data_IF_401749801237
#
_entry.id   IF_401749801237
#
_cell.length_a   1.000
_cell.length_b   1.000
_cell.length_c   1.000
_cell.angle_alpha   90.00
_cell.angle_beta   90.00
_cell.angle_gamma   90.00
#
_symmetry.space_group_name_H-M   'P 1'
#
loop_
_entity.id
_entity.type
_entity.pdbx_description
1 polymer ?
#
# COMPACT_ATOMS: atom_id res chain seq x y z
N UNK A 1 2.45 1.59 31.93
CA UNK A 1 2.57 1.76 30.52
C UNK A 1 1.78 0.37 29.86
N UNK A 2 0.47 0.30 29.89
CA UNK A 2 0.07 -0.52 28.74
C UNK A 2 0.47 -1.14 27.85
N UNK A 3 1.06 -2.29 27.86
CA UNK A 3 2.06 -2.76 25.99
C UNK A 3 0.98 -3.56 25.15
N UNK A 4 1.14 -2.46 24.05
CA UNK A 4 0.44 -2.85 23.13
C UNK A 4 0.37 -4.70 22.72
N UNK A 5 -0.70 -5.05 22.97
CA UNK A 5 -1.01 -6.20 22.24
C UNK A 5 -0.08 -6.92 21.40
N UNK A 6 0.38 -6.51 20.26
CA UNK A 6 1.45 -6.37 19.54
C UNK A 6 3.03 -6.61 19.70
N UNK A 7 3.00 -6.55 21.02
CA UNK A 7 4.79 -6.13 21.46
C UNK A 7 5.85 -7.15 21.38
N UNK A 8 5.03 -8.28 22.14
CA UNK A 8 5.76 -9.87 21.92
C UNK A 8 5.64 -10.43 20.36
N UNK A 9 6.88 -10.35 20.19
CA UNK A 9 7.39 -11.40 18.59
C UNK A 9 6.77 -12.66 18.40
N UNK A 10 7.18 -13.01 19.54
CA UNK A 10 7.01 -14.48 19.63
C UNK A 10 5.61 -15.07 19.58
N UNK A 11 4.20 -14.53 20.37
CA UNK A 11 3.23 -14.20 19.91
C UNK A 11 2.71 -13.86 18.63
N UNK A 12 3.32 -12.84 17.74
CA UNK A 12 3.00 -12.73 16.94
C UNK A 12 2.99 -13.74 15.40
N UNK A 13 2.41 -14.79 15.71
CA UNK A 13 2.31 -16.51 14.82
C UNK A 13 1.13 -16.67 14.84
N UNK A 14 0.86 -17.64 14.28
CA UNK A 14 -0.25 -18.92 14.69
C UNK A 14 -0.05 -19.78 15.42
N UNK A 15 -0.99 -20.42 16.52
CA UNK A 15 -0.80 -20.98 17.47
C UNK A 15 0.01 -22.44 17.09
N UNK A 16 -0.17 -23.00 16.25
CA UNK A 16 0.28 -24.24 16.05
C UNK A 16 1.84 -24.10 15.54
N UNK A 17 2.05 -22.98 14.60
CA UNK A 17 3.79 -22.66 14.67
C UNK A 17 4.58 -22.91 15.85
N UNK A 18 4.04 -22.68 17.21
CA UNK A 18 5.19 -22.93 18.63
C UNK A 18 4.99 -24.36 18.54
N UNK A 19 4.90 -25.23 17.87
CA UNK A 19 5.19 -26.71 17.77
C UNK A 19 5.63 -27.26 17.18
N UNK A 20 6.47 -26.38 16.37
CA UNK A 20 6.90 -26.70 14.45
C UNK A 20 8.32 -27.31 14.80
N UNK A 21 8.66 -27.09 16.17
CA UNK A 21 10.31 -27.48 16.25
C UNK A 21 9.87 -29.11 16.53
N UNK A 22 9.46 -29.52 17.27
CA UNK A 22 8.91 -30.92 17.27
C UNK A 22 8.70 -31.87 16.01
N UNK A 23 8.81 -30.98 14.94
CA UNK A 23 8.31 -31.76 13.58
C UNK A 23 9.28 -32.01 12.58
N UNK A 24 10.21 -31.13 12.41
CA UNK A 24 11.65 -31.23 11.82
C UNK A 24 12.69 -32.54 12.06
N UNK A 25 13.12 -33.22 10.71
CA UNK A 25 14.20 -34.44 11.23
C UNK A 25 15.00 -34.06 12.53
N UNK A 26 15.85 -34.78 12.91
CA UNK A 26 16.40 -34.52 14.27
C UNK A 26 17.87 -34.19 13.50
N UNK A 27 17.90 -34.44 12.34
CA UNK A 27 19.52 -33.48 11.35
C UNK A 27 19.28 -32.82 10.80
N UNK A 28 17.74 -31.57 10.81
CA UNK A 28 17.69 -30.41 10.01
C UNK A 28 18.31 -29.67 11.03
N UNK A 29 18.97 -28.83 9.96
CA UNK A 29 20.44 -27.56 10.59
C UNK A 29 19.66 -26.13 9.89
N UNK A 30 19.23 -26.02 8.95
CA UNK A 30 18.63 -25.07 8.12
C UNK A 30 17.60 -25.27 7.29
N UNK A 31 16.97 -24.14 7.53
CA UNK A 31 15.17 -24.52 6.86
C UNK A 31 15.25 -23.17 6.10
N UNK A 32 15.05 -23.21 4.73
CA UNK A 32 14.85 -21.66 3.70
C UNK A 32 13.54 -21.92 3.38
N UNK A 33 12.94 -20.82 3.51
CA UNK A 33 11.47 -20.51 3.08
C UNK A 33 11.53 -19.13 2.06
N UNK A 34 10.08 -18.74 0.70
CA UNK A 34 10.06 -17.83 0.12
C UNK A 34 8.97 -17.28 0.29
N UNK A 35 8.90 -16.12 0.32
CA UNK A 35 7.40 -15.44 -0.34
C UNK A 35 6.81 -15.16 -1.63
N UNK A 36 6.00 -15.47 -2.09
CA UNK A 36 5.85 -15.77 -3.60
C UNK A 36 4.56 -14.99 -3.86
N UNK A 37 3.70 -15.11 -4.88
CA UNK A 37 2.27 -14.27 -5.07
C UNK A 37 2.22 -15.32 -6.57
N UNK A 38 1.06 -15.66 -6.44
CA UNK A 38 0.04 -16.61 -7.68
C UNK A 38 -0.42 -15.37 -8.74
N UNK A 39 -0.13 -14.21 -8.12
CA UNK A 39 -1.48 -13.24 -8.74
C UNK A 39 -2.58 -13.42 -8.91
N UNK A 40 -3.49 -12.50 -10.02
CA UNK A 40 -4.43 -12.47 -9.64
C UNK A 40 -4.68 -12.73 -11.21
N UNK A 41 -6.11 -12.79 -11.68
CA UNK A 41 -7.01 -13.18 -13.20
C UNK A 41 -6.98 -11.79 -14.08
N UNK A 42 -6.67 -10.59 -13.14
CA UNK A 42 -6.65 -9.22 -13.61
C UNK A 42 -5.54 -9.12 -14.20
N UNK A 43 -4.19 -9.07 -13.34
CA UNK A 43 -3.07 -9.18 -14.02
C UNK A 43 -1.70 -9.92 -12.93
N UNK A 44 -0.97 -10.29 -14.12
CA UNK A 44 -0.07 -10.91 -13.08
C UNK A 44 1.50 -10.39 -12.32
N UNK A 45 1.06 -8.94 -12.68
CA UNK A 45 2.25 -8.30 -11.96
C UNK A 45 1.91 -7.69 -10.57
N UNK A 46 2.53 -7.74 -9.51
CA UNK A 46 2.53 -7.37 -8.00
C UNK A 46 3.52 -6.15 -8.05
N UNK A 47 3.21 -5.05 -7.51
CA UNK A 47 4.15 -4.54 -6.74
C UNK A 47 4.70 -4.79 -5.48
N UNK A 48 5.85 -4.93 -5.08
CA UNK A 48 6.79 -5.20 -4.01
C UNK A 48 7.17 -4.09 -2.98
N UNK A 49 6.28 -4.13 -1.86
CA UNK A 49 6.56 -3.08 -0.60
C UNK A 49 6.02 -3.30 0.39
N UNK A 50 6.79 -2.57 1.62
CA UNK A 50 6.18 -2.49 3.42
C UNK A 50 7.54 -3.28 4.19
N UNK A 51 8.75 -4.46 3.60
CA UNK A 51 9.14 -5.41 4.33
C UNK A 51 10.02 -4.46 5.10
N UNK A 52 11.00 -3.43 4.91
CA UNK A 52 11.71 -2.53 5.60
C UNK A 52 10.72 -1.79 6.74
N UNK A 53 9.36 -1.76 6.78
CA UNK A 53 8.38 -1.18 7.75
C UNK A 53 8.51 -2.67 8.98
N UNK A 54 8.62 -3.68 8.41
CA UNK A 54 8.59 -4.75 9.47
C UNK A 54 9.53 -4.97 10.25
N UNK A 55 10.82 -5.18 9.13
CA UNK A 55 12.17 -4.89 9.78
C UNK A 55 13.11 -4.28 10.73
N UNK A 56 12.06 -3.03 10.58
CA UNK A 56 13.07 -1.90 11.41
C UNK A 56 11.42 -1.99 13.03
N UNK A 57 10.40 -1.90 12.60
CA UNK A 57 9.34 -2.09 13.68
C UNK A 57 9.74 -3.11 14.34
N UNK A 58 9.52 -4.48 13.63
CA UNK A 58 9.23 -5.93 14.86
C UNK A 58 11.10 -6.70 14.83
N UNK A 59 11.43 -6.25 13.85
CA UNK A 59 12.54 -7.47 13.91
C UNK A 59 13.91 -6.71 14.85
N UNK A 60 13.89 -5.47 14.47
CA UNK A 60 15.19 -4.85 15.22
C UNK A 60 14.93 -5.04 17.01
N UNK A 61 13.65 -5.45 17.34
CA UNK A 61 13.29 -5.25 18.68
C UNK A 61 13.58 -6.38 19.01
N UNK A 62 14.77 -6.36 20.07
CA UNK A 62 15.12 -8.12 20.82
C UNK A 62 14.06 -8.70 21.56
N UNK A 63 14.06 -9.84 21.62
CA UNK A 63 12.87 -10.31 22.51
C UNK A 63 13.65 -10.70 23.65
N UNK A 64 13.01 -10.41 24.66
CA UNK A 64 13.22 -10.37 26.38
C UNK A 64 13.16 -11.42 26.94
N UNK A 65 13.89 -12.41 27.83
CA UNK A 65 13.28 -13.11 28.44
C UNK A 65 11.93 -13.38 29.20
N UNK A 66 11.30 -11.48 29.32
CA UNK A 66 9.78 -11.54 30.25
C UNK A 66 8.85 -12.00 28.95
N UNK A 67 9.29 -12.05 27.65
CA UNK A 67 8.84 -12.29 26.64
C UNK A 67 8.47 -13.80 26.61
N UNK A 68 9.22 -14.83 26.62
CA UNK A 68 9.53 -15.54 26.79
C UNK A 68 8.22 -16.17 27.63
N UNK A 69 8.72 -15.85 28.61
CA UNK A 69 7.78 -16.16 30.04
C UNK A 69 6.41 -16.47 29.57
N UNK A 70 6.06 -14.92 28.95
CA UNK A 70 4.89 -14.75 28.68
C UNK A 70 3.98 -15.62 27.72
N UNK A 71 5.08 -16.24 26.78
CA UNK A 71 4.31 -16.93 25.71
C UNK A 71 4.56 -18.33 26.41
N UNK A 72 5.42 -18.80 27.07
CA UNK A 72 5.17 -20.15 28.10
C UNK A 72 3.98 -20.08 28.18
N UNK A 73 3.53 -18.98 29.14
CA UNK A 73 2.28 -19.49 29.93
C UNK A 73 0.97 -19.37 28.99
N UNK A 74 1.43 -17.95 27.73
CA UNK A 74 0.19 -18.72 27.00
C UNK A 74 0.15 -19.82 26.04
N UNK A 75 1.19 -20.21 25.53
CA UNK A 75 1.20 -21.86 24.92
C UNK A 75 0.58 -22.60 25.97
N UNK A 76 0.98 -22.83 27.36
CA UNK A 76 0.58 -23.98 28.16
C UNK A 76 -0.64 -23.68 28.46
N UNK A 77 -1.24 -22.54 28.60
CA UNK A 77 -3.42 -22.47 28.93
C UNK A 77 -3.92 -22.63 27.60
N UNK A 78 -3.19 -22.55 26.18
CA UNK A 78 -3.94 -22.64 24.72
C UNK A 78 -3.83 -24.01 24.43
N UNK A 79 -3.04 -24.99 25.18
CA UNK A 79 -2.59 -26.06 25.06
C UNK A 79 -1.66 -26.52 23.55
N UNK A 80 -0.67 -25.65 23.67
CA UNK A 80 0.14 -26.24 22.56
C UNK A 80 1.62 -26.11 23.38
N UNK A 81 2.53 -26.91 22.70
CA UNK A 81 4.09 -27.23 22.96
C UNK A 81 4.60 -25.59 22.81
N UNK A 82 5.86 -25.19 23.49
CA UNK A 82 6.53 -24.11 23.46
C UNK A 82 8.08 -24.57 23.68
N UNK A 83 8.94 -24.34 23.23
CA UNK A 83 10.78 -24.53 22.52
C UNK A 83 11.16 -23.58 23.47
N UNK A 84 10.67 -23.20 25.15
CA UNK A 84 11.50 -22.47 26.15
C UNK A 84 12.93 -22.30 25.78
N UNK A 85 13.35 -23.73 25.86
CA UNK A 85 14.79 -23.64 25.79
C UNK A 85 15.49 -23.44 24.46
N UNK A 86 14.86 -23.01 23.54
CA UNK A 86 15.53 -22.74 22.07
C UNK A 86 14.81 -20.90 21.87
N UNK A 87 14.21 -20.66 22.52
CA UNK A 87 13.90 -18.96 23.00
C UNK A 87 14.99 -18.35 23.51
N UNK A 88 15.04 -19.49 24.97
CA UNK A 88 15.92 -18.76 25.90
C UNK A 88 17.56 -18.90 25.35
N UNK A 89 17.78 -19.47 24.44
CA UNK A 89 19.15 -19.38 23.78
C UNK A 89 19.04 -18.26 23.00
N UNK A 90 17.91 -17.97 22.21
CA UNK A 90 18.21 -16.29 21.38
C UNK A 90 17.93 -15.22 22.00
N UNK A 91 17.71 -15.52 23.57
CA UNK A 91 17.65 -14.20 24.35
C UNK A 91 19.24 -14.16 24.89
N UNK A 92 19.84 -15.26 25.03
CA UNK A 92 21.41 -15.52 25.28
C UNK A 92 22.54 -15.33 24.28
N UNK A 93 22.32 -16.14 23.65
CA UNK A 93 23.41 -16.03 22.74
C UNK A 93 23.01 -15.00 21.79
N UNK A 94 22.38 -14.39 21.38
CA UNK A 94 21.80 -13.64 19.90
C UNK A 94 21.77 -12.37 20.62
N UNK A 95 21.38 -11.99 22.19
CA UNK A 95 21.00 -10.92 22.90
C UNK A 95 19.16 -10.56 22.12
N UNK A 96 18.76 -11.80 22.05
CA UNK A 96 17.02 -11.33 22.02
C UNK A 96 16.72 -11.39 20.08
N UNK A 97 18.17 -10.93 19.36
CA UNK A 97 17.81 -10.66 18.01
C UNK A 97 17.80 -11.55 17.53
N UNK A 98 16.72 -12.31 16.45
CA UNK A 98 16.58 -13.23 15.76
C UNK A 98 17.63 -13.48 14.77
N UNK A 99 18.27 -15.22 15.07
CA UNK A 99 18.99 -15.07 13.91
C UNK A 99 18.41 -15.69 12.28
N UNK A 100 18.36 -15.09 11.92
CA UNK A 100 18.35 -15.01 10.39
C UNK A 100 18.41 -14.08 9.12
N UNK A 101 18.44 -14.51 8.39
CA UNK A 101 19.21 -14.23 7.46
C UNK A 101 17.59 -13.30 6.16
N UNK A 102 17.46 -12.71 5.79
CA UNK A 102 16.57 -12.20 4.98
C UNK A 102 16.72 -11.51 3.44
N UNK A 103 16.68 -12.17 2.42
CA UNK A 103 16.86 -11.67 1.24
C UNK A 103 15.58 -11.18 0.56
N UNK A 104 15.71 -9.81 0.20
CA UNK A 104 14.45 -9.55 -1.18
C UNK A 104 15.19 -8.69 -2.34
N UNK A 105 13.98 -8.44 -3.26
CA UNK A 105 14.29 -7.53 -4.27
C UNK A 105 13.69 -6.41 -3.71
N UNK A 106 14.09 -5.48 -4.19
CA UNK A 106 14.16 -3.96 -4.01
C UNK A 106 12.61 -3.38 -3.81
N UNK A 107 12.11 -2.82 -2.95
CA UNK A 107 10.96 -2.63 -2.99
C UNK A 107 11.19 -1.16 -3.61
N UNK A 108 9.43 -1.08 -4.20
CA UNK A 108 9.28 -0.50 -5.91
C UNK A 108 9.03 -1.39 -7.12
N UNK A 109 9.65 -2.81 -6.98
CA UNK A 109 10.03 -3.49 -8.04
C UNK A 109 8.75 -4.32 -8.55
N UNK A 110 8.20 -3.87 -9.62
CA UNK A 110 7.08 -4.64 -10.48
C UNK A 110 7.52 -6.06 -10.69
N UNK A 111 6.63 -7.14 -9.87
CA UNK A 111 6.97 -8.89 -10.72
C UNK A 111 6.01 -9.47 -10.63
N UNK A 112 6.40 -10.53 -12.22
CA UNK A 112 5.23 -11.21 -11.94
C UNK A 112 5.21 -12.27 -11.56
N UNK A 113 3.64 -12.92 -11.06
CA UNK A 113 3.42 -13.97 -10.56
C UNK A 113 4.40 -15.12 -10.85
N UNK A 114 4.79 -15.80 -9.36
CA UNK A 114 5.91 -17.19 -9.13
C UNK A 114 7.30 -16.41 -8.44
N UNK A 115 7.19 -15.03 -9.02
CA UNK A 115 8.68 -14.27 -8.76
C UNK A 115 9.15 -14.24 -7.07
N UNK A 116 10.21 -15.06 -6.60
CA UNK A 116 10.38 -15.22 -4.91
C UNK A 116 10.40 -13.43 -4.57
N UNK A 117 9.48 -12.84 -3.74
CA UNK A 117 9.84 -11.66 -3.51
C UNK A 117 10.94 -11.08 -2.21
N UNK A 118 10.55 -12.38 -1.26
CA UNK A 118 11.85 -12.52 0.02
C UNK A 118 12.27 -13.80 0.18
N UNK A 119 13.01 -14.07 0.54
CA UNK A 119 13.12 -15.28 1.07
C UNK A 119 14.07 -15.42 2.45
N UNK A 120 13.77 -16.19 3.62
CA UNK A 120 14.33 -16.09 4.78
C UNK A 120 15.09 -17.67 4.78
N UNK A 121 16.18 -17.89 5.94
CA UNK A 121 16.95 -18.82 6.21
C UNK A 121 17.12 -18.63 7.69
N UNK A 122 17.38 -19.66 8.53
CA UNK A 122 17.41 -19.04 9.89
C UNK A 122 19.20 -19.82 9.61
N UNK A 123 20.08 -19.01 10.68
CA UNK A 123 21.41 -19.15 10.16
C UNK A 123 21.84 -19.66 11.51
N UNK A 124 21.60 -19.86 12.54
CA UNK A 124 21.56 -20.50 13.81
C UNK A 124 21.12 -22.32 13.18
N UNK A 125 21.75 -23.29 13.50
CA UNK A 125 21.36 -24.21 12.86
C UNK A 125 20.99 -24.85 14.21
N UNK A 126 20.74 -24.58 15.41
CA UNK A 126 20.15 -25.00 16.35
C UNK A 126 18.77 -24.54 16.95
N UNK A 127 18.22 -23.52 15.66
CA UNK A 127 16.67 -22.74 15.46
C UNK A 127 16.18 -23.28 14.11
N UNK A 128 16.74 -24.58 13.65
CA UNK A 128 15.30 -24.56 12.06
C UNK A 128 13.90 -24.17 12.05
N UNK A 129 13.56 -24.17 13.10
CA UNK A 129 12.13 -23.97 13.50
C UNK A 129 11.44 -22.13 13.21
N UNK A 130 12.87 -21.73 13.54
CA UNK A 130 12.44 -20.40 12.97
C UNK A 130 12.24 -19.73 11.77
N UNK A 131 12.30 -20.18 10.85
CA UNK A 131 12.00 -20.02 9.51
C UNK A 131 10.07 -20.28 9.55
N UNK A 132 10.04 -21.11 9.83
CA UNK A 132 8.14 -21.21 9.71
C UNK A 132 7.75 -20.67 11.17
N UNK A 133 8.29 -20.10 12.59
CA UNK A 133 7.43 -19.55 13.39
C UNK A 133 7.37 -18.43 12.63
N UNK A 134 8.57 -17.64 11.89
CA UNK A 134 8.30 -16.34 11.57
C UNK A 134 7.13 -15.71 10.32
N UNK A 135 6.90 -16.88 9.81
CA UNK A 135 6.15 -17.13 8.35
C UNK A 135 4.79 -16.33 8.61
N UNK A 136 4.02 -16.51 9.67
CA UNK A 136 2.92 -15.22 9.77
C UNK A 136 2.97 -13.64 9.67
N UNK A 137 3.97 -13.17 10.76
CA UNK A 137 4.07 -12.72 10.68
C UNK A 137 4.93 -11.54 9.29
N UNK A 138 5.24 -11.98 8.86
CA UNK A 138 6.39 -11.70 8.07
C UNK A 138 5.23 -12.02 6.25
N UNK A 139 4.61 -12.56 6.25
CA UNK A 139 3.45 -13.13 5.16
C UNK A 139 2.94 -11.83 5.32
N UNK A 140 1.85 -10.98 6.21
CA UNK A 140 1.40 -9.72 6.70
C UNK A 140 2.21 -8.47 6.28
N UNK A 141 3.59 -8.81 6.88
CA UNK A 141 4.35 -7.44 6.48
C UNK A 141 4.52 -7.35 4.88
N UNK A 142 4.69 -8.18 3.99
CA UNK A 142 4.60 -8.52 2.50
C UNK A 142 3.07 -8.36 1.85
N UNK A 143 2.25 -8.90 2.39
CA UNK A 143 1.14 -9.48 1.11
C UNK A 143 0.20 -8.04 1.67
N UNK A 144 -0.16 -7.48 2.45
CA UNK A 144 -0.64 -6.22 2.55
C UNK A 144 -0.71 -4.98 1.84
N UNK A 145 0.95 -4.31 2.28
CA UNK A 145 0.82 -3.64 1.64
C UNK A 145 1.27 -3.54 -0.05
N UNK A 146 1.98 -4.43 -0.12
CA UNK A 146 2.36 -4.89 -1.38
C UNK A 146 0.61 -5.35 -2.56
N UNK A 147 -0.42 -5.38 -1.85
CA UNK A 147 -1.69 -5.09 -2.52
C UNK A 147 -2.37 -3.80 -2.53
N UNK A 148 -2.20 -3.42 -1.87
CA UNK A 148 -2.44 -1.57 -1.82
C UNK A 148 -1.43 -0.95 -2.67
N UNK A 149 -0.14 -0.82 -2.86
CA UNK A 149 0.88 -0.95 -3.84
C UNK A 149 0.51 -0.90 -5.19
N UNK A 150 -0.05 -2.11 -5.41
CA UNK A 150 -0.39 -2.60 -6.51
C UNK A 150 -1.72 -1.82 -6.61
N UNK A 151 -2.47 -2.08 -6.19
CA UNK A 151 -4.11 -0.96 -6.38
C UNK A 151 -3.80 0.06 -6.53
N UNK A 152 -2.72 0.71 -6.01
CA UNK A 152 -2.43 2.40 -6.26
C UNK A 152 -1.66 2.12 -7.62
N UNK A 153 -0.83 1.15 -7.93
CA UNK A 153 -0.49 1.36 -9.52
C UNK A 153 -1.35 1.10 -10.75
N UNK A 154 -2.66 0.35 -10.18
CA UNK A 154 -3.21 0.03 -11.42
C UNK A 154 -4.01 1.34 -11.45
N UNK A 155 -4.55 1.72 -10.32
CA UNK A 155 -5.54 3.75 -10.47
C UNK A 155 -4.58 4.31 -11.04
N UNK A 156 -2.75 4.47 -10.79
CA UNK A 156 -1.99 5.21 -11.96
C UNK A 156 -2.76 4.61 -13.50
N UNK A 157 -1.64 3.39 -13.78
CA UNK A 157 -2.50 3.05 -14.81
C UNK A 157 -3.73 3.23 -15.61
N UNK A 158 -4.64 3.39 -15.01
CA UNK A 158 -5.96 3.60 -15.70
C UNK A 158 -6.27 5.19 -15.80
N UNK A 159 -5.29 6.31 -15.15
CA UNK A 159 -5.71 7.72 -15.29
C UNK A 159 -5.00 7.97 -16.02
N UNK A 160 -3.72 7.69 -16.02
CA UNK A 160 -2.15 8.35 -17.11
C UNK A 160 -2.74 8.38 -18.45
N UNK A 161 -3.51 7.56 -18.66
CA UNK A 161 -3.52 7.67 -20.53
C UNK A 161 -5.12 8.94 -21.02
N UNK A 162 -5.67 8.81 -19.93
CA UNK A 162 -6.70 10.60 -19.98
C UNK A 162 -5.31 11.66 -19.52
N UNK A 163 -4.57 11.54 -18.95
CA UNK A 163 -3.79 12.84 -18.61
C UNK A 163 -2.99 13.02 -19.69
N UNK A 164 -2.43 12.01 -20.37
CA UNK A 164 -1.62 11.98 -21.93
C UNK A 164 -2.36 12.11 -22.97
N UNK A 165 -3.63 11.77 -23.46
CA UNK A 165 -4.37 12.50 -24.22
C UNK A 165 -5.24 14.11 -24.02
N UNK A 166 -5.67 14.62 -22.38
CA UNK A 166 -6.43 15.76 -22.77
C UNK A 166 -5.84 16.69 -21.41
N UNK A 167 -4.29 16.54 -20.99
CA UNK A 167 -3.57 17.22 -20.21
C UNK A 167 -2.21 17.83 -20.79
N UNK A 168 -1.59 18.99 -20.46
CA UNK A 168 -0.33 19.48 -20.90
C UNK A 168 0.36 19.16 -20.64
N UNK A 169 0.42 18.70 -18.82
CA UNK A 169 1.38 18.18 -18.56
C UNK A 169 0.70 16.95 -17.56
N UNK A 170 0.87 15.73 -18.21
CA UNK A 170 -0.04 14.34 -17.49
C UNK A 170 1.14 13.88 -15.97
N UNK A 171 2.04 13.93 -16.45
CA UNK A 171 3.18 13.72 -15.29
C UNK A 171 3.54 14.29 -13.84
N UNK A 172 3.09 15.40 -14.02
CA UNK A 172 3.08 16.69 -13.00
C UNK A 172 1.71 16.01 -12.28
N UNK A 173 0.57 16.31 -13.23
CA UNK A 173 -0.78 15.89 -12.64
C UNK A 173 -1.12 14.86 -11.95
N UNK A 174 -0.55 13.57 -12.58
CA UNK A 174 -0.77 12.01 -12.08
C UNK A 174 -0.41 12.11 -10.62
N UNK A 175 0.62 12.68 -10.06
CA UNK A 175 0.64 11.89 -8.40
C UNK A 175 -0.54 12.53 -7.26
N UNK A 176 -1.16 13.93 -7.89
CA UNK A 176 -2.66 14.37 -6.91
C UNK A 176 -3.51 13.93 -7.44
N UNK A 177 -3.97 12.76 -8.10
CA UNK A 177 -4.84 12.43 -9.25
C UNK A 177 -5.77 11.47 -8.08
N UNK A 178 -5.05 10.81 -7.01
CA UNK A 178 -5.94 10.38 -6.21
C UNK A 178 -5.57 9.95 -4.62
N UNK A 179 -6.65 10.72 -3.66
CA UNK A 179 -6.12 10.86 -2.17
C UNK A 179 -6.28 9.42 -1.40
N UNK A 180 -5.70 9.25 -0.92
CA UNK A 180 -6.25 7.89 0.55
C UNK A 180 -7.01 8.96 1.20
N UNK A 181 -8.47 8.60 1.55
CA UNK A 181 -9.40 8.76 2.26
C UNK A 181 -9.64 7.43 3.13
N UNK A 182 -8.83 6.43 3.47
CA UNK A 182 -9.17 4.63 3.78
C UNK A 182 -8.76 4.34 5.04
N UNK A 183 -8.25 5.65 6.05
CA UNK A 183 -7.89 5.86 7.37
C UNK A 183 -8.82 5.13 8.73
N UNK A 184 -9.98 5.75 8.32
CA UNK A 184 -11.43 5.11 9.20
C UNK A 184 -11.78 3.96 8.41
N UNK A 185 -11.34 3.42 7.03
CA UNK A 185 -11.80 1.86 6.84
C UNK A 185 -11.16 1.05 6.90
N UNK A 186 -9.77 1.06 7.76
CA UNK A 186 -9.19 0.47 8.32
C UNK A 186 -9.51 -0.66 9.78
N UNK A 187 -9.26 -1.36 10.05
CA UNK A 187 -9.58 -2.27 11.43
C UNK A 187 -8.65 -1.98 12.50
N UNK A 188 -7.87 -1.26 12.11
CA UNK A 188 -6.61 -0.42 13.07
C UNK A 188 -5.92 0.63 12.58
N UNK A 189 -5.08 1.06 13.32
CA UNK A 189 -4.29 2.18 12.97
C UNK A 189 -3.08 1.70 12.64
N UNK A 190 -2.05 0.87 12.72
CA UNK A 190 -1.30 -0.20 11.99
C UNK A 190 -1.62 -0.70 10.92
N UNK A 191 -2.76 -1.31 10.19
CA UNK A 191 -3.67 -1.32 8.82
C UNK A 191 -3.45 -0.07 7.76
N UNK A 192 -3.72 1.04 8.99
CA UNK A 192 -4.14 2.36 8.18
C UNK A 192 -2.50 2.92 7.42
N UNK A 193 -1.43 2.80 8.73
CA UNK A 193 -0.31 3.29 8.65
C UNK A 193 0.86 2.74 7.71
N UNK A 194 0.37 1.02 7.36
CA UNK A 194 1.03 0.42 6.36
C UNK A 194 0.80 0.34 5.39
N UNK A 195 -0.78 0.85 5.10
CA UNK A 195 -1.70 0.71 3.80
C UNK A 195 -1.48 2.03 3.57
N UNK A 196 -1.60 3.60 3.94
CA UNK A 196 -1.36 4.98 3.69
C UNK A 196 0.01 4.92 2.86
N UNK A 197 1.15 4.24 3.45
CA UNK A 197 2.22 4.26 3.52
C UNK A 197 2.63 3.88 1.67
N UNK A 198 1.96 2.63 1.73
CA UNK A 198 1.83 1.70 0.69
C UNK A 198 1.05 2.27 -0.89
N UNK A 199 0.05 3.02 -0.59
CA UNK A 199 -0.45 4.05 -1.81
C UNK A 199 0.43 5.24 -1.66
N UNK A 200 1.35 6.08 -1.42
CA UNK A 200 2.14 6.77 -1.66
C UNK A 200 3.18 6.45 -2.89
N UNK A 201 3.41 5.19 -2.40
CA UNK A 201 4.49 4.70 -3.42
C UNK A 201 4.20 5.49 -4.90
N UNK A 202 2.82 5.42 -5.38
CA UNK A 202 2.06 6.11 -6.52
C UNK A 202 1.68 7.56 -6.80
N UNK A 203 1.04 7.78 -5.57
CA UNK A 203 0.69 9.18 -5.41
C UNK A 203 1.47 9.93 -4.31
N UNK A 204 0.78 11.20 -4.46
CA UNK A 204 1.46 12.23 -3.34
C UNK A 204 0.07 12.95 -2.46
N UNK A 205 -1.07 12.50 -2.90
CA UNK A 205 -2.21 12.84 -1.96
C UNK A 205 -3.01 11.94 -0.89
N UNK A 206 -3.09 12.38 0.20
CA UNK A 206 -3.79 11.45 1.40
C UNK A 206 -4.24 12.58 2.75
N UNK A 207 -4.97 11.94 3.27
CA UNK A 207 -5.79 12.46 4.44
C UNK A 207 -5.35 11.31 5.30
N UNK A 208 -4.73 10.32 5.69
CA UNK A 208 -4.34 9.20 6.26
C UNK A 208 -2.85 9.64 7.20
N UNK A 209 -2.90 10.34 7.80
CA UNK A 209 -1.92 10.86 8.42
C UNK A 209 -1.15 9.74 9.40
N UNK A 210 -1.38 8.19 9.76
CA UNK A 210 -0.89 7.24 10.14
C UNK A 210 -0.03 7.02 8.76
N UNK A 211 -0.39 6.75 7.38
CA UNK A 211 0.22 6.67 6.78
C UNK A 211 1.80 7.66 6.30
N UNK A 212 1.38 8.70 6.73
CA UNK A 212 2.20 9.81 6.13
C UNK A 212 3.59 9.31 7.10
N UNK A 213 3.01 9.41 8.46
CA UNK A 213 3.83 9.35 9.71
C UNK A 213 4.82 7.63 9.58
N UNK A 214 4.11 6.82 9.25
CA UNK A 214 5.05 5.68 8.76
C UNK A 214 5.97 5.93 7.73
N UNK A 215 5.84 6.47 6.68
CA UNK A 215 6.69 6.45 5.39
C UNK A 215 7.83 7.55 5.93
N UNK A 216 7.99 8.57 6.89
CA UNK A 216 8.83 9.28 7.44
C UNK A 216 9.57 8.61 8.74
N UNK A 217 8.70 7.75 9.15
CA UNK A 217 9.77 6.82 9.90
C UNK A 217 10.60 5.96 9.45
N UNK A 218 9.94 4.83 8.33
CA UNK A 218 10.70 3.73 7.89
C UNK A 218 11.82 3.91 6.95
N UNK A 219 10.97 5.04 6.19
CA UNK A 219 12.12 5.38 5.10
C UNK A 219 12.97 6.42 4.96
N UNK A 220 12.49 7.47 6.14
CA UNK A 220 13.43 8.66 6.33
C UNK A 220 12.68 10.14 4.98
N UNK A 221 11.44 9.72 4.94
CA UNK A 221 11.38 10.93 3.95
C UNK A 221 10.90 12.41 5.20
N UNK A 222 11.02 13.57 4.32
CA UNK A 222 10.59 14.68 5.28
C UNK A 222 8.82 14.97 5.26
N UNK A 223 8.43 15.09 4.26
CA UNK A 223 6.56 14.57 4.02
C UNK A 223 6.23 14.46 2.63
N UNK A 224 5.98 13.11 2.17
CA UNK A 224 5.64 11.96 1.55
C UNK A 224 4.67 12.22 1.00
N UNK A 225 3.82 13.38 1.22
CA UNK A 225 2.29 13.49 0.61
C UNK A 225 1.67 14.99 1.30
N UNK A 226 0.64 15.48 0.23
CA UNK A 226 0.07 16.78 0.68
C UNK A 226 -1.35 16.53 0.98
N UNK A 227 -1.93 17.55 1.35
CA UNK A 227 -3.84 17.58 1.24
C UNK A 227 -3.79 18.60 1.32
N UNK A 228 -5.51 19.41 1.33
CA UNK A 228 -5.74 20.46 1.39
C UNK A 228 -6.67 20.54 2.59
N UNK A 229 -7.27 22.02 2.90
CA UNK A 229 -8.08 22.08 4.06
C UNK A 229 -9.62 21.53 3.29
N UNK A 230 -10.34 20.63 3.93
CA UNK A 230 -11.68 20.25 3.69
C UNK A 230 -13.00 20.50 4.67
N UNK A 231 -13.76 20.65 4.41
CA UNK A 231 -14.91 20.58 4.85
C UNK A 231 -15.33 19.33 5.21
N UNK A 232 -16.55 18.91 6.26
CA UNK A 232 -17.04 17.91 6.35
C UNK A 232 -18.76 17.84 6.79
N UNK A 233 -19.93 16.88 6.61
CA UNK A 233 -21.08 17.18 6.35
C UNK A 233 -21.42 17.94 7.55
N UNK A 234 -21.14 17.49 9.14
CA UNK A 234 -21.42 17.88 10.33
C UNK A 234 -20.81 19.39 10.31
N UNK A 235 -20.14 20.28 10.07
CA UNK A 235 -19.80 21.08 9.99
C UNK A 235 -20.53 21.95 9.10
N UNK A 236 -21.37 21.74 8.22
CA UNK A 236 -22.01 22.53 7.08
C UNK A 236 -23.31 22.54 7.62
N UNK A 237 -23.94 21.42 8.00
CA UNK A 237 -25.03 21.38 8.61
C UNK A 237 -25.26 21.17 9.93
N UNK A 238 -24.39 21.61 10.63
CA UNK A 238 -24.35 22.78 12.09
C UNK A 238 -24.77 24.19 11.64
N UNK A 239 -24.67 24.56 10.71
CA UNK A 239 -25.40 26.02 10.30
C UNK A 239 -26.68 26.13 9.96
N UNK A 240 -27.55 25.00 9.79
CA UNK A 240 -28.92 24.58 9.32
C UNK A 240 -28.71 24.97 7.63
N UNK A 241 -29.59 24.54 7.11
CA UNK A 241 -30.23 24.25 5.83
C UNK A 241 -30.20 26.19 5.40
N UNK A 242 -30.94 26.62 6.15
CA UNK A 242 -31.36 28.01 5.66
C UNK A 242 -30.39 29.22 5.51
N UNK A 243 -29.11 28.56 6.56
CA UNK A 243 -27.41 29.20 6.18
C UNK A 243 -27.00 28.35 5.66
N UNK A 244 -26.45 27.60 4.78
CA UNK A 244 -25.57 26.99 4.48
C UNK A 244 -24.78 27.51 3.34
N UNK A 245 -25.47 29.19 2.75
CA UNK A 245 -24.54 30.11 2.31
C UNK A 245 -23.59 30.67 2.97
N UNK A 246 -24.21 31.37 4.54
CA UNK A 246 -23.38 31.55 4.94
C UNK A 246 -22.09 30.63 5.42
N UNK A 247 -22.52 29.37 5.45
CA UNK A 247 -21.87 28.29 5.99
C UNK A 247 -20.18 28.21 4.82
N UNK A 248 -20.38 28.14 3.56
CA UNK A 248 -19.94 28.24 2.45
C UNK A 248 -18.53 29.54 2.80
N UNK A 249 -19.81 30.76 2.42
CA UNK A 249 -19.16 32.20 2.61
C UNK A 249 -18.12 32.27 3.27
N UNK A 250 -17.92 31.71 4.87
CA UNK A 250 -17.39 31.68 6.46
C UNK A 250 -16.07 30.83 5.98
N UNK A 251 -15.88 29.64 5.23
CA UNK A 251 -15.25 28.60 4.58
C UNK A 251 -13.96 29.27 4.02
N UNK A 252 -14.71 29.99 2.75
CA UNK A 252 -14.21 30.74 1.68
C UNK A 252 -12.76 31.52 2.53
N UNK A 253 -13.57 32.34 3.50
CA UNK A 253 -12.61 32.94 4.92
C UNK A 253 -11.58 32.59 5.77
N UNK A 254 -12.42 31.49 5.87
CA UNK A 254 -11.04 30.51 6.84
C UNK A 254 -10.10 30.33 6.17
N UNK A 255 -10.33 29.23 4.60
CA UNK A 255 -9.06 29.11 3.62
C UNK A 255 -8.93 29.30 2.90
N UNK A 256 -9.43 30.45 2.29
CA UNK A 256 -8.23 31.87 1.28
C UNK A 256 -7.01 31.96 1.39
N UNK A 257 -6.45 31.57 2.58
CA UNK A 257 -5.06 31.98 2.81
C UNK A 257 -3.92 30.50 1.86
N UNK A 258 -4.87 29.32 1.72
CA UNK A 258 -4.47 27.92 1.33
C UNK A 258 -4.30 28.28 0.19
N UNK A 259 -3.42 27.82 -0.36
CA UNK A 259 -3.63 27.66 -2.58
C UNK A 259 -5.19 26.72 -3.01
N UNK A 260 -5.70 25.93 -2.45
CA UNK A 260 -6.83 25.38 -2.45
C UNK A 260 -7.41 24.51 -1.60
N UNK A 261 -8.98 24.50 -1.21
CA UNK A 261 -9.40 24.23 -0.20
C UNK A 261 -10.27 23.09 -1.09
N UNK A 262 -11.34 21.63 -0.28
CA UNK A 262 -12.51 21.25 -0.76
C UNK A 262 -13.39 21.73 0.54
N UNK A 263 -14.94 21.40 -0.55
CA UNK A 263 -15.93 22.00 0.51
C UNK A 263 -16.86 20.95 -0.16
N UNK A 264 -17.00 20.13 0.66
CA UNK A 264 -18.51 19.03 0.34
C UNK A 264 -19.86 20.01 0.48
N UNK A 265 -20.76 19.81 -0.99
CA UNK A 265 -21.61 20.34 -1.39
C UNK A 265 -22.98 19.97 -1.83
N UNK A 266 -23.29 18.73 -1.06
CA UNK A 266 -24.30 17.91 -1.23
C UNK A 266 -24.91 17.88 0.28
N UNK A 267 -24.61 18.70 1.22
CA UNK A 267 -25.72 18.28 2.69
C UNK A 267 -26.94 18.45 2.61
N UNK A 268 -27.37 19.15 1.46
CA UNK A 268 -28.65 19.46 1.25
C UNK A 268 -29.57 19.11 -0.19
N UNK A 269 -28.95 20.14 -1.29
CA UNK A 269 -29.44 20.10 -2.55
C UNK A 269 -28.15 20.26 -3.30
N UNK A 270 -27.27 19.35 -4.19
CA UNK A 270 -26.39 19.51 -4.47
C UNK A 270 -26.49 20.45 -6.05
N UNK A 271 -27.36 20.17 -6.45
CA UNK A 271 -27.86 21.19 -7.77
C UNK A 271 -27.64 22.65 -7.31
N UNK A 272 -28.26 22.77 -6.31
CA UNK A 272 -28.95 24.15 -5.81
C UNK A 272 -27.81 25.15 -5.00
N UNK A 273 -26.07 24.27 -4.43
CA UNK A 273 -25.10 24.66 -4.49
C UNK A 273 -24.59 24.64 -5.12
N UNK A 274 -24.47 24.21 -6.25
CA UNK A 274 -23.30 24.06 -7.54
C UNK A 274 -23.86 25.17 -8.25
N UNK A 275 -25.25 25.63 -8.62
CA UNK A 275 -25.66 26.86 -10.28
C UNK A 275 -26.22 27.55 -9.23
N UNK A 276 -26.69 27.97 -7.76
CA UNK A 276 -26.76 28.93 -6.95
C UNK A 276 -25.47 29.56 -5.94
N UNK A 277 -25.65 28.69 -5.50
CA UNK A 277 -24.65 29.22 -4.23
C UNK A 277 -23.20 29.76 -4.86
N UNK A 278 -22.25 28.23 -5.27
CA UNK A 278 -20.94 28.72 -5.82
C UNK A 278 -21.12 29.56 -7.17
N UNK A 279 -22.54 29.07 -7.59
CA UNK A 279 -22.27 29.55 -9.49
C UNK A 279 -23.09 31.16 -9.54
N UNK A 280 -23.29 31.12 -8.53
CA UNK A 280 -24.16 32.76 -8.37
C UNK A 280 -23.75 33.61 -7.07
N UNK A 281 -24.38 33.02 -6.14
CA UNK A 281 -24.40 34.28 -4.94
C UNK A 281 -22.66 34.30 -4.18
N UNK A 282 -21.85 33.17 -4.15
CA UNK A 282 -20.53 33.50 -3.65
C UNK A 282 -19.25 33.25 -4.99
N UNK A 283 -19.90 33.32 -6.11
CA UNK A 283 -19.24 33.52 -6.85
C UNK A 283 -17.90 34.57 -7.55
N UNK A 284 -18.24 35.75 -7.05
CA UNK A 284 -17.44 36.98 -6.95
C UNK A 284 -16.42 36.39 -5.76
N UNK A 285 -17.05 36.09 -4.58
CA UNK A 285 -16.08 35.78 -3.61
C UNK A 285 -15.35 34.83 -3.52
N UNK A 286 -15.07 33.73 -4.39
CA UNK A 286 -14.73 32.44 -5.06
C UNK A 286 -13.27 32.84 -5.53
N UNK A 287 -13.77 33.80 -6.80
CA UNK A 287 -12.66 34.26 -7.46
C UNK A 287 -11.81 35.33 -6.71
N UNK A 288 -12.74 36.59 -5.95
CA UNK A 288 -11.97 36.93 -5.14
C UNK A 288 -10.80 36.59 -4.06
N UNK A 289 -10.82 35.30 -3.58
CA UNK A 289 -9.94 34.81 -2.88
C UNK A 289 -8.69 34.48 -3.31
N UNK A 290 -8.88 33.66 -4.77
CA UNK A 290 -6.93 33.56 -5.26
C UNK A 290 -6.97 32.17 -4.87
N UNK A 291 -7.78 31.71 -3.91
CA UNK A 291 -7.60 29.78 -3.88
C UNK A 291 -8.09 28.75 -4.81
N UNK A 292 -7.95 27.85 -5.10
CA UNK A 292 -9.19 27.11 -5.72
C UNK A 292 -9.84 26.36 -4.91
N UNK A 293 -11.14 26.35 -5.33
CA UNK A 293 -12.47 25.72 -4.58
C UNK A 293 -12.71 24.68 -5.26
N UNK A 294 -12.30 23.46 -4.54
CA UNK A 294 -12.85 21.70 -4.80
C UNK A 294 -14.16 21.42 -4.42
N UNK A 295 -15.20 21.58 -5.22
CA UNK A 295 -16.30 21.29 -4.62
C UNK A 295 -16.30 19.65 -4.74
N UNK A 296 -17.11 18.89 -3.62
CA UNK A 296 -17.17 17.56 -3.59
C UNK A 296 -18.69 17.21 -3.53
N UNK A 297 -18.84 16.46 -4.75
CA UNK A 297 -20.08 15.77 -4.47
C UNK A 297 -19.84 14.50 -3.52
N UNK A 298 -20.80 14.18 -3.03
CA UNK A 298 -20.69 12.31 -1.82
C UNK A 298 -21.72 12.01 -2.10
N UNK A 299 -22.64 12.25 -2.84
CA UNK A 299 -23.81 11.49 -2.90
C UNK A 299 -24.19 11.58 -4.10
N UNK A 300 -25.08 10.45 -4.37
CA UNK A 300 -26.03 10.57 -6.15
C UNK A 300 -25.40 9.17 -6.76
N UNK A 301 -25.65 9.63 -8.12
CA UNK A 301 -24.54 8.26 -8.79
C UNK A 301 -23.04 8.41 -8.80
N UNK A 302 -22.56 7.64 -8.74
CA UNK A 302 -20.73 8.05 -8.87
C UNK A 302 -20.25 8.04 -10.20
N UNK A 303 -20.70 8.11 -11.01
CA UNK A 303 -20.51 8.54 -12.51
C UNK A 303 -21.10 9.43 -13.12
N UNK A 304 -22.31 9.20 -12.54
CA UNK A 304 -23.05 10.54 -13.56
C UNK A 304 -23.13 12.07 -13.01
N UNK A 305 -22.77 12.20 -11.48
CA UNK A 305 -22.57 13.36 -10.60
C UNK A 305 -21.49 14.39 -10.87
N UNK A 306 -20.78 13.57 -10.62
CA UNK A 306 -19.54 14.81 -10.83
C UNK A 306 -18.91 14.71 -11.97
N UNK A 307 -19.66 14.03 -13.09
CA UNK A 307 -19.61 14.70 -14.52
C UNK A 307 -20.46 15.81 -14.70
N UNK A 308 -21.64 16.21 -13.99
CA UNK A 308 -22.85 16.88 -14.23
C UNK A 308 -22.42 18.27 -13.62
N UNK A 309 -21.35 17.84 -12.24
CA UNK A 309 -21.05 19.05 -11.57
C UNK A 309 -19.69 19.50 -11.88
N UNK A 310 -18.88 19.10 -13.13
CA UNK A 310 -18.08 19.70 -14.13
C UNK A 310 -18.51 20.33 -14.78
N UNK A 311 -19.63 20.22 -15.73
CA UNK A 311 -20.24 20.65 -16.80
C UNK A 311 -20.91 22.19 -15.79
N UNK A 312 -21.76 22.09 -14.79
CA UNK A 312 -22.16 22.99 -14.09
C UNK A 312 -21.58 24.40 -13.67
N UNK A 313 -20.22 24.19 -13.49
CA UNK A 313 -19.15 24.72 -12.84
C UNK A 313 -18.70 25.26 -14.13
N UNK A 314 -18.55 24.80 -15.52
CA UNK A 314 -18.15 25.76 -16.61
C UNK A 314 -18.84 26.30 -17.27
N UNK A 315 -20.44 26.14 -17.07
CA UNK A 315 -21.41 27.06 -17.59
C UNK A 315 -21.07 28.22 -16.42
N UNK A 316 -21.00 28.11 -15.20
CA UNK A 316 -21.20 29.46 -14.25
C UNK A 316 -19.75 29.98 -13.97
N UNK A 317 -18.24 29.46 -14.46
CA UNK A 317 -17.21 29.92 -13.96
C UNK A 317 -16.54 30.10 -15.56
N UNK A 318 -17.22 29.59 -16.40
CA UNK A 318 -16.74 29.52 -17.88
C UNK A 318 -15.31 28.51 -17.97
N UNK A 319 -14.53 27.94 -19.52
CA UNK A 319 -13.56 27.59 -19.49
C UNK A 319 -12.50 27.91 -20.22
N UNK A 320 -10.74 27.96 -20.58
CA UNK A 320 -10.39 27.86 -21.32
C UNK A 320 -9.74 26.20 -21.93
N UNK A 321 -9.68 26.79 -23.24
CA UNK A 321 -8.73 25.53 -24.00
C UNK A 321 -7.68 25.18 -23.94
N UNK A 322 -6.95 23.80 -23.51
CA UNK A 322 -5.81 23.67 -23.23
C UNK A 322 -4.79 23.60 -24.62
N UNK A 323 -3.34 23.46 -24.37
CA UNK A 323 -2.61 23.06 -25.51
C UNK A 323 -3.28 22.06 -26.60
N UNK A 324 -3.88 21.10 -25.64
CA UNK A 324 -4.86 19.77 -26.65
C UNK A 324 -5.84 20.30 -27.45
N UNK A 325 -6.36 21.13 -27.02
CA UNK A 325 -7.93 21.17 -27.10
C UNK A 325 -9.03 20.75 -26.67
N UNK A 326 -8.74 20.87 -25.32
CA UNK A 326 -9.47 20.24 -24.04
C UNK A 326 -10.19 21.19 -23.46
N UNK A 327 -11.57 21.57 -23.07
CA UNK A 327 -11.69 22.42 -21.63
C UNK A 327 -11.12 22.79 -20.30
N UNK A 328 -10.31 22.86 -19.81
CA UNK A 328 -9.90 22.83 -18.46
C UNK A 328 -11.19 24.61 -17.41
N UNK A 329 -11.79 23.96 -16.79
CA UNK A 329 -12.17 24.70 -15.76
C UNK A 329 -11.55 26.09 -15.34
N UNK A 330 -12.30 27.12 -15.11
CA UNK A 330 -11.66 28.12 -14.74
C UNK A 330 -10.73 28.03 -13.34
N UNK A 331 -9.40 28.44 -13.21
CA UNK A 331 -8.40 28.59 -11.97
C UNK A 331 -9.13 28.29 -10.78
N UNK A 332 -10.02 28.79 -10.76
CA UNK A 332 -10.70 29.05 -9.17
C UNK A 332 -11.88 27.71 -8.80
N UNK A 333 -11.77 26.82 -9.46
CA UNK A 333 -12.89 26.16 -9.76
C UNK A 333 -11.97 24.46 -10.15
N UNK A 334 -12.29 23.41 -9.12
CA UNK A 334 -11.89 21.94 -9.34
C UNK A 334 -13.24 21.18 -8.76
N UNK A 335 -13.43 19.83 -9.31
CA UNK A 335 -13.97 18.97 -8.97
C UNK A 335 -13.19 17.86 -7.65
N UNK A 336 -14.10 17.21 -6.78
CA UNK A 336 -12.81 15.93 -5.77
C UNK A 336 -13.92 14.84 -6.07
N UNK A 337 -14.28 13.78 -6.89
CA UNK A 337 -15.06 12.29 -6.56
C UNK A 337 -14.85 11.81 -5.38
N UNK A 338 -15.19 11.42 -4.29
CA UNK A 338 -14.56 10.57 -3.31
C UNK A 338 -16.25 9.54 -2.67
N UNK A 339 -17.07 9.64 -3.13
CA UNK A 339 -18.03 8.43 -2.67
C UNK A 339 -17.94 6.97 -3.50
N UNK A 340 -17.12 6.34 -2.64
CA UNK A 340 -17.51 5.07 -3.32
C UNK A 340 -16.93 4.01 -4.39
N UNK A 341 -16.19 5.17 -5.31
CA UNK A 341 -15.31 4.76 -6.49
C UNK A 341 -14.11 4.16 -6.47
N UNK A 342 -14.69 2.87 -7.59
CA UNK A 342 -13.67 2.22 -8.23
C UNK A 342 -12.88 2.60 -9.44
N UNK A 343 -12.03 1.42 -9.83
CA UNK A 343 -10.95 1.79 -10.55
C UNK A 343 -11.96 1.82 -11.92
N UNK A 344 -12.78 0.98 -12.43
CA UNK A 344 -13.64 1.42 -13.16
C UNK A 344 -14.57 2.39 -13.48
N UNK A 345 -15.29 3.12 -12.58
CA UNK A 345 -15.96 4.48 -12.27
C UNK A 345 -14.65 5.78 -12.29
N UNK A 346 -13.77 5.34 -12.08
CA UNK A 346 -12.85 6.34 -12.40
C UNK A 346 -12.30 6.17 -13.76
N UNK A 347 -12.60 5.29 -14.57
CA UNK A 347 -12.06 5.20 -16.13
C UNK A 347 -13.76 5.49 -16.63
N UNK A 348 -14.74 5.19 -16.13
CA UNK A 348 -15.98 5.87 -16.70
C UNK A 348 -16.10 7.24 -16.90
N UNK A 349 -15.66 8.00 -15.85
CA UNK A 349 -15.66 9.35 -15.07
C UNK A 349 -15.25 10.09 -16.51
N UNK A 350 -14.14 9.62 -16.71
CA UNK A 350 -12.80 9.98 -17.64
C UNK A 350 -13.13 10.07 -18.64
N UNK A 351 -13.85 9.41 -18.96
CA UNK A 351 -14.01 8.89 -20.36
C UNK A 351 -14.89 9.89 -21.15
N UNK A 352 -16.16 10.28 -19.91
CA UNK A 352 -17.23 10.78 -20.50
C UNK A 352 -16.94 12.18 -20.10
N UNK A 353 -15.80 12.13 -19.48
CA UNK A 353 -15.53 13.61 -19.45
C UNK A 353 -15.09 14.08 -20.62
N UNK A 354 -13.93 13.39 -21.11
CA UNK A 354 -12.57 13.19 -22.22
C UNK A 354 -13.99 13.27 -23.72
N UNK A 355 -15.17 12.62 -23.23
CA UNK A 355 -15.92 12.27 -24.57
C UNK A 355 -16.79 14.12 -24.71
N UNK A 356 -17.09 14.60 -23.60
CA UNK A 356 -17.63 15.84 -23.43
C UNK A 356 -16.75 16.96 -24.21
N UNK A 357 -15.39 16.81 -24.28
CA UNK A 357 -14.03 18.09 -24.67
C UNK A 357 -13.53 18.14 -22.99
N UNK A 358 -13.64 18.04 -22.26
CA UNK A 358 -13.22 18.32 -20.69
C UNK A 358 -12.10 17.55 -20.34
N UNK A 359 -10.96 18.40 -20.10
CA UNK A 359 -9.64 17.57 -19.74
C UNK A 359 -9.63 16.85 -18.65
N UNK A 360 -9.20 15.61 -18.16
CA UNK A 360 -8.83 14.59 -16.88
C UNK A 360 -8.65 15.94 -15.75
N UNK A 361 -7.70 17.46 -16.19
CA UNK A 361 -7.31 17.70 -14.95
C UNK A 361 -8.43 18.64 -14.22
N UNK A 362 -9.14 18.59 -14.41
CA UNK A 362 -10.80 19.12 -13.73
C UNK A 362 -11.24 18.29 -12.31
N UNK A 363 -10.83 17.14 -12.74
CA UNK A 363 -11.15 16.09 -11.46
C UNK A 363 -9.91 15.64 -10.40
N UNK A 364 -10.32 15.15 -9.63
CA UNK A 364 -9.32 14.41 -8.64
C UNK A 364 -10.38 13.29 -7.98
N UNK A 365 -9.77 12.11 -7.20
CA UNK A 365 -10.30 11.33 -6.88
C UNK A 365 -10.06 11.02 -5.33
N UNK A 366 -10.82 10.86 -4.12
CA UNK A 366 -10.56 10.23 -3.20
C UNK A 366 -11.03 8.99 -2.81
N UNK A 367 -10.36 8.04 -2.50
CA UNK A 367 -10.41 6.29 -1.93
C UNK A 367 -10.67 5.89 -1.15
N UNK A 368 -11.79 5.41 -0.20
CA UNK A 368 -11.89 4.81 1.16
C UNK A 368 -11.32 3.27 1.33
N UNK A 369 -12.38 2.78 1.76
CA UNK A 369 -12.52 1.05 2.11
C UNK A 369 -11.83 0.21 0.81
N UNK A 370 -12.20 1.29 -0.68
CA UNK A 370 -11.76 0.40 -1.93
C UNK A 370 -10.22 0.19 -2.01
N UNK A 371 -8.98 0.90 -1.74
CA UNK A 371 -7.90 1.14 -1.06
C UNK A 371 -7.44 0.46 -0.12
N UNK A 372 -8.05 0.18 0.97
CA UNK A 372 -7.08 0.13 1.93
C UNK A 372 -7.76 -1.02 2.61
N UNK A 373 -8.97 -1.50 2.30
CA UNK A 373 -10.38 -2.74 3.51
C UNK A 373 -10.47 -3.75 2.24
N UNK A 374 -10.93 -3.10 0.90
CA UNK A 374 -11.78 -4.26 0.31
C UNK A 374 -11.26 -4.90 -0.47
N UNK A 375 -9.40 -5.69 0.44
CA UNK A 375 -8.39 -6.44 -0.02
C UNK A 375 -8.26 -7.63 0.70
N UNK A 376 -7.70 -8.88 0.51
CA UNK A 376 -7.33 -9.42 1.59
C UNK A 376 -5.72 -10.53 0.97
N UNK A 377 -5.49 -11.28 1.68
CA UNK A 377 -4.27 -11.95 1.26
C UNK A 377 -4.66 -12.98 0.11
N UNK A 378 -5.74 -13.05 -0.66
CA UNK A 378 -6.59 -13.80 -1.13
C UNK A 378 -6.19 -12.89 -3.12
N UNK A 379 -6.16 -11.72 -3.04
CA UNK A 379 -6.40 -10.80 -4.05
C UNK A 379 -5.54 -11.03 -4.10
N UNK A 380 -4.12 -10.93 -4.49
CA UNK A 380 -2.94 -11.52 -5.43
C UNK A 380 -2.45 -13.28 -4.68
N UNK A 381 -2.98 -13.58 -3.86
CA UNK A 381 -2.85 -14.92 -3.81
C UNK A 381 -1.17 -15.11 -2.91
N UNK A 382 -0.90 -14.12 -1.81
CA UNK A 382 0.37 -14.13 -1.46
C UNK A 382 0.82 -15.60 -0.57
N UNK A 383 1.70 -16.01 -0.69
CA UNK A 383 1.68 -17.56 0.03
C UNK A 383 3.51 -17.48 0.53
N UNK A 384 3.94 -17.70 1.67
CA UNK A 384 5.19 -18.53 2.12
C UNK A 384 5.02 -19.62 1.84
N UNK A 385 6.34 -20.22 1.42
CA UNK A 385 6.56 -21.83 0.89
C UNK A 385 8.20 -22.08 1.68
N UNK A 386 8.41 -23.16 2.63
CA UNK A 386 9.03 -23.93 2.52
C UNK A 386 9.66 -24.87 1.39
N UNK A 387 10.89 -24.08 1.04
CA UNK A 387 11.55 -24.82 0.03
C UNK A 387 12.98 -25.99 -0.08
N UNK A 388 13.20 -25.81 0.62
CA UNK A 388 14.46 -26.48 1.04
C UNK A 388 14.74 -26.62 2.67
N UNK A 389 15.86 -27.47 3.19
CA UNK A 389 16.38 -28.02 4.21
C UNK A 389 17.95 -28.41 4.05
N UNK A 390 18.49 -28.05 5.29
CA UNK A 390 19.69 -28.52 5.46
C UNK A 390 20.35 -29.53 6.48
N UNK A 391 20.50 -30.61 5.92
CA UNK A 391 20.47 -31.52 6.97
C UNK A 391 22.06 -31.50 7.57
N UNK A 392 22.54 -32.09 8.89
CA UNK A 392 23.72 -32.24 9.64
C UNK A 392 24.89 -32.38 8.42
N UNK A 393 24.99 -32.85 7.73
CA UNK A 393 26.26 -32.89 6.24
C UNK A 393 26.44 -31.77 5.67
N UNK A 394 25.71 -31.09 5.73
CA UNK A 394 25.80 -29.37 5.21
C UNK A 394 25.05 -29.80 3.46
N UNK A 395 24.66 -30.60 3.61
CA UNK A 395 24.13 -30.94 2.40
C UNK A 395 22.41 -30.19 2.41
N UNK A 396 21.97 -29.61 1.16
CA UNK A 396 21.02 -28.84 1.04
C UNK A 396 19.98 -30.08 0.08
N UNK A 397 18.41 -29.99 0.75
CA UNK A 397 17.71 -31.05 -0.11
C UNK A 397 16.25 -30.21 -0.36
N UNK A 398 15.95 -30.45 -1.35
CA UNK A 398 14.76 -29.58 -1.96
C UNK A 398 13.54 -30.23 -1.41
N UNK A 399 12.64 -29.10 -1.08
CA UNK A 399 11.24 -29.52 -0.09
C UNK A 399 9.90 -28.92 -0.94
N UNK A 400 9.44 -29.51 -1.53
CA UNK A 400 7.78 -29.17 -2.26
C UNK A 400 6.60 -30.14 -2.10
N UNK A 401 5.18 -29.46 -2.08
CA UNK A 401 4.34 -30.59 -2.22
C UNK A 401 3.93 -30.88 -3.72
N UNK A 402 4.40 -32.10 -3.98
CA UNK A 402 3.75 -32.30 -5.17
C UNK A 402 2.40 -32.42 -5.30
N UNK A 403 1.82 -31.84 -6.26
CA UNK A 403 0.42 -31.78 -6.32
C UNK A 403 -0.10 -33.47 -7.44
N UNK A 404 -0.97 -34.26 -7.08
CA UNK A 404 -1.01 -35.14 -7.90
C UNK A 404 -2.00 -34.93 -8.79
N UNK A 405 -2.17 -33.80 -9.38
CA UNK A 405 -2.89 -32.92 -10.54
C UNK A 405 -1.80 -32.43 -11.60
N UNK A 406 -1.87 -33.52 -12.92
CA UNK A 406 -0.54 -33.42 -14.03
C UNK A 406 -0.63 -31.76 -14.32
N UNK A 407 -1.77 -30.78 -13.90
CA UNK A 407 -1.68 -29.64 -14.42
C UNK A 407 -1.03 -28.49 -13.84
N UNK A 408 -0.81 -28.97 -12.65
CA UNK A 408 -0.39 -28.25 -11.72
C UNK A 408 1.12 -28.22 -11.51
N UNK A 409 1.82 -26.85 -12.04
CA UNK A 409 3.22 -27.10 -12.58
C UNK A 409 3.86 -27.05 -11.04
N UNK A 410 4.96 -27.82 -10.53
CA UNK A 410 5.61 -28.11 -9.24
C UNK A 410 6.07 -26.72 -9.09
N UNK A 411 5.37 -26.13 -7.74
CA UNK A 411 6.19 -25.25 -7.30
C UNK A 411 7.70 -25.12 -7.28
N UNK A 412 8.39 -24.09 -7.34
CA UNK A 412 10.15 -24.14 -7.60
C UNK A 412 10.17 -24.39 -5.93
N UNK A 413 11.34 -25.39 -6.48
CA UNK A 413 12.12 -25.99 -5.19
C UNK A 413 13.70 -25.46 -4.93
N UNK A 414 13.77 -26.04 -3.89
CA UNK A 414 15.75 -25.78 -3.48
C UNK A 414 15.47 -23.74 -3.01
N UNK A 415 16.68 -23.70 -2.74
CA UNK A 415 17.22 -22.12 -2.44
C UNK A 415 17.24 -21.37 -4.20
N UNK A 416 15.81 -20.43 -4.08
CA UNK A 416 16.11 -19.62 -5.20
C UNK A 416 16.42 -18.28 -5.42
N UNK A 417 16.41 -17.57 -7.08
CA UNK A 417 17.06 -16.19 -6.86
C UNK A 417 15.95 -15.82 -7.87
N UNK A 418 16.20 -14.71 -8.27
CA UNK A 418 15.42 -13.64 -8.82
C UNK A 418 16.65 -12.53 -9.92
N UNK A 419 16.18 -13.18 -11.34
CA UNK A 419 17.39 -12.91 -12.44
C UNK A 419 16.28 -11.58 -13.27
N UNK A 420 17.01 -11.07 -13.51
CA UNK A 420 16.20 -9.82 -14.88
C UNK A 420 16.71 -10.83 -15.85
N UNK A 421 15.53 -10.87 -16.78
CA UNK A 421 14.88 -11.62 -17.97
C UNK A 421 14.33 -10.52 -19.03
N UNK A 422 15.25 -10.36 -19.63
CA UNK A 422 14.68 -8.70 -20.60
C UNK A 422 14.66 -7.55 -19.62
N UNK A 423 12.77 -7.05 -19.77
CA UNK A 423 12.33 -6.36 -19.38
C UNK A 423 11.87 -6.74 -17.83
N UNK A 424 11.51 -8.06 -17.66
CA UNK A 424 11.05 -8.99 -16.57
C UNK A 424 11.74 -9.44 -15.66
N UNK A 425 11.84 -10.20 -14.78
CA UNK A 425 11.94 -10.73 -13.44
C UNK A 425 11.90 -11.97 -13.44
N UNK A 426 12.76 -13.41 -14.23
CA UNK A 426 12.81 -14.52 -14.00
C UNK A 426 13.03 -15.08 -12.66
N UNK A 427 12.26 -16.05 -12.03
CA UNK A 427 12.70 -17.13 -10.50
C UNK A 427 13.35 -18.08 -11.16
N UNK A 428 14.97 -18.49 -10.49
CA UNK A 428 15.30 -20.05 -10.89
C UNK A 428 16.01 -20.53 -9.62
N UNK A 429 16.54 -21.71 -9.58
CA UNK A 429 17.39 -22.24 -8.82
C UNK A 429 18.45 -21.36 -8.48
N UNK A 430 18.76 -21.52 -7.33
CA UNK A 430 19.84 -21.01 -6.56
C UNK A 430 21.18 -21.44 -7.38
N UNK A 431 21.26 -22.90 -7.24
CA UNK A 431 22.02 -23.26 -7.75
C UNK A 431 22.30 -23.56 -9.71
N UNK A 432 21.23 -22.43 -10.12
CA UNK A 432 21.53 -22.43 -12.01
C UNK A 432 21.76 -20.71 -12.51
N UNK A 433 21.99 -20.32 -10.91
CA UNK A 433 22.35 -18.70 -10.78
C UNK A 433 23.56 -18.50 -11.82
N UNK A 434 24.32 -19.45 -11.55
CA UNK A 434 25.86 -18.79 -12.25
C UNK A 434 26.36 -17.64 -11.53
N UNK A 435 27.05 -17.03 -12.62
CA UNK A 435 27.82 -15.57 -12.90
C UNK A 435 26.25 -14.63 -12.49
N UNK A 436 25.61 -15.00 -12.90
CA UNK A 436 23.90 -13.77 -13.45
C UNK A 436 23.87 -13.06 -11.60
N UNK A 437 23.33 -11.76 -11.66
CA UNK A 437 23.25 -11.09 -10.73
C UNK A 437 21.90 -11.53 -9.85
N UNK A 438 22.26 -11.85 -8.70
CA UNK A 438 20.77 -12.35 -7.66
C UNK A 438 19.99 -10.79 -7.52
N UNK A 439 18.47 -10.33 -7.87
CA UNK A 439 17.63 -9.29 -7.43
C UNK A 439 18.06 -9.28 -6.44
N UNK A 440 17.08 -11.37 -5.24
CA UNK A 440 17.56 -10.95 -4.13
C UNK A 440 18.71 -10.59 -3.28
N UNK A 441 18.31 -9.77 -2.72
CA UNK A 441 19.68 -9.22 -1.76
C UNK A 441 19.47 -9.26 -0.36
N UNK A 442 20.47 -9.78 0.02
CA UNK A 442 20.75 -9.17 1.74
C UNK A 442 20.51 -8.23 2.53
N UNK A 443 18.72 -7.87 2.93
CA UNK A 443 18.34 -7.07 3.38
C UNK A 443 18.61 -7.37 4.65
N UNK A 444 18.39 -8.20 5.37
CA UNK A 444 18.57 -8.44 7.08
C UNK A 444 19.49 -9.56 7.53
N UNK A 445 20.32 -9.43 8.68
CA UNK A 445 21.00 -10.54 9.11
C UNK A 445 21.34 -10.11 10.06
N UNK A 446 20.74 -11.19 11.30
CA UNK A 446 20.98 -11.45 12.85
C UNK A 446 20.68 -10.03 13.42
N UNK A 447 19.86 -9.53 13.42
CA UNK A 447 19.33 -8.13 13.82
C UNK A 447 19.98 -7.42 13.49
N UNK A 448 20.71 -7.11 12.44
CA UNK A 448 21.23 -5.99 11.64
C UNK A 448 20.46 -5.56 9.97
N UNK A 449 19.89 -4.73 9.76
CA UNK A 449 19.35 -4.03 8.77
C UNK A 449 20.68 -3.92 7.96
N UNK A 450 21.04 -4.18 6.74
CA UNK A 450 22.09 -4.73 5.63
C UNK A 450 22.02 -3.47 4.65
N UNK A 451 20.45 -3.24 3.88
CA UNK A 451 20.04 -2.69 3.02
C UNK A 451 19.19 -1.58 3.60
N UNK A 452 18.96 0.21 2.80
CA UNK A 452 17.68 0.42 3.23
C UNK A 452 17.84 1.06 1.84
N UNK A 453 16.41 1.04 1.60
CA UNK A 453 15.78 2.15 0.24
C UNK A 453 15.00 3.49 1.27
N UNK A 454 15.57 4.59 0.37
CA UNK A 454 14.81 6.11 0.58
C UNK A 454 13.36 5.66 -0.30
N UNK A 455 12.34 6.74 0.11
CA UNK A 455 11.34 6.69 -0.21
C UNK A 455 11.08 6.68 -1.61
N UNK A 456 12.23 7.94 -1.75
CA UNK A 456 12.59 8.33 -3.55
C UNK A 456 12.82 7.51 -4.23
N UNK A 457 14.03 6.87 -4.06
CA UNK A 457 14.34 5.27 -4.39
C UNK A 457 13.65 3.82 -4.99
N UNK A 458 12.54 4.45 -4.09
CA UNK A 458 11.11 3.23 -3.95
C UNK A 458 10.32 3.81 -5.11
N UNK A 459 10.21 4.90 -5.08
CA UNK A 459 8.92 5.66 -6.30
C UNK A 459 9.71 5.57 -7.54
N UNK A 460 10.89 6.24 -7.62
CA UNK A 460 11.74 6.09 -9.03
C UNK A 460 11.79 5.03 -9.76
N UNK A 461 11.66 3.62 -9.00
CA UNK A 461 11.87 2.62 -9.22
C UNK A 461 10.29 1.32 -9.75
N UNK A 462 9.19 1.83 -8.76
CA UNK A 462 7.84 2.27 -9.22
C UNK A 462 7.01 2.91 -10.56
N UNK A 463 7.97 3.78 -10.71
CA UNK A 463 7.98 5.15 -11.83
C UNK A 463 8.06 4.20 -13.35
N UNK A 464 9.58 3.83 -12.91
CA UNK A 464 10.17 3.24 -13.94
C UNK A 464 9.66 1.72 -14.78
N UNK A 465 8.71 0.90 -13.50
CA UNK A 465 7.76 0.11 -13.98
C UNK A 465 6.23 0.44 -14.37
N UNK A 466 6.19 1.70 -14.43
CA UNK A 466 5.11 2.36 -15.35
C UNK A 466 5.40 2.63 -16.99
N UNK A 467 6.61 2.98 -16.81
CA UNK A 467 6.78 3.19 -18.17
C UNK A 467 7.29 2.50 -18.87
N UNK A 468 7.65 0.87 -18.18
CA UNK A 468 7.75 -0.34 -19.69
C UNK A 468 6.14 -0.55 -20.31
N UNK A 469 6.53 -0.78 -21.93
CA UNK A 469 5.28 -1.25 -22.50
C UNK A 469 4.27 -2.51 -22.34
#
# INVERSE_FOLDING_TARGET
>A
MGSSMTSNLILNTDSYKLGTYLQYPADTRSVSAFVTTRGSSFRPEVMFFGLQMFLKDYLSKPVSRADVMEAEDVAAAHGQPFDKAGWLHIVETHGGLLPLRIEAVPEGTALRRGVPVVQVVNTDPALPWLTSHIETSLLRAVWYPSTVATTAWRLRMAILPFLERTTDDPLGLQPSRVSDYGCRSTSGVEQSAIGGAAHLVHFHSSDSLPGILQVRRAYGADMPALSIPAAEHGTITAWGQNRETEAYSHLIDKFSSFNAYSIVSDSYDLHNAVTEIWGKKLQTKVRAAGATLVVRPDSGDPIDTPVQVVAQLAYAYGTRLNGKGFKVLDANVRVIQSDGVSIQDIQMILGRLEGMGFSAENISFGMGSGLLHKINRDTLSFTMRQSAVQNAAGEWRETGRRSPHPQDKPPMAGRVAAIADGTDIAAVPLAELGRRPNLLQPVWENGRLLKEWSFDEIRARASAASAAP
#
